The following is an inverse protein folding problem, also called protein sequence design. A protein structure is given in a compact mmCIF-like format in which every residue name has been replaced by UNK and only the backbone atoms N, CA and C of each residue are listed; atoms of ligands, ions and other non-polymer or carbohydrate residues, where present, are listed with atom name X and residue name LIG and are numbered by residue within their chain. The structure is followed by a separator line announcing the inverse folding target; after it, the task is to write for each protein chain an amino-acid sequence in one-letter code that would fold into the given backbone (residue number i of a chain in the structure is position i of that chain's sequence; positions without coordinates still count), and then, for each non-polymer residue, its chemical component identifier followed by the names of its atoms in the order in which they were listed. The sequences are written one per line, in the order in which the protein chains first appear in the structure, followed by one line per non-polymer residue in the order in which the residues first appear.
data_IF_712675467187
#
_entry.id   IF_712675467187
#
_cell.length_a   1.000
_cell.length_b   1.000
_cell.length_c   1.000
_cell.angle_alpha   90.00
_cell.angle_beta   90.00
_cell.angle_gamma   90.00
#
_symmetry.space_group_name_H-M   'P 1'
#
loop_
_entity.id
_entity.type
_entity.pdbx_description
1 polymer ?
#
# COMPACT_ATOMS: atom_id res chain seq x y z
N UNK A 1 5.94 -29.24 20.38
CA UNK A 1 5.75 -28.11 19.46
C UNK A 1 4.53 -28.03 19.26
N UNK A 2 4.34 -26.96 20.27
CA UNK A 2 2.48 -26.02 19.62
C UNK A 2 3.06 -24.75 20.55
N UNK A 3 4.19 -23.80 20.33
CA UNK A 3 3.78 -22.75 21.42
C UNK A 3 4.85 -21.70 20.51
N UNK A 4 4.22 -21.61 19.52
CA UNK A 4 4.60 -20.24 19.05
C UNK A 4 3.24 -19.06 18.01
N UNK A 5 2.29 -19.75 18.20
CA UNK A 5 1.67 -18.71 18.05
C UNK A 5 0.73 -17.99 18.69
N UNK A 6 0.87 -18.01 20.04
CA UNK A 6 0.12 -17.24 20.67
C UNK A 6 0.58 -16.01 21.40
N UNK A 7 1.37 -15.14 20.91
CA UNK A 7 2.78 -14.11 21.13
C UNK A 7 2.62 -12.98 20.00
N UNK A 8 1.86 -13.05 18.57
CA UNK A 8 1.77 -12.50 17.30
C UNK A 8 0.10 -11.70 17.68
N UNK A 9 -0.67 -12.49 18.54
CA UNK A 9 -2.21 -11.76 18.89
C UNK A 9 -2.12 -10.77 19.74
N UNK A 10 -1.16 -10.44 20.33
CA UNK A 10 -0.93 -9.59 21.49
C UNK A 10 -0.15 -8.22 21.12
N UNK A 11 0.25 -8.08 20.16
CA UNK A 11 1.26 -7.48 19.25
C UNK A 11 0.27 -6.15 18.28
N UNK A 12 -0.76 -6.14 17.92
CA UNK A 12 -1.45 -5.80 17.04
C UNK A 12 -2.64 -5.37 18.37
N UNK A 13 -2.46 -5.15 19.19
CA UNK A 13 -3.96 -4.50 20.37
C UNK A 13 -3.36 -3.50 21.09
N UNK A 14 -1.85 -2.90 20.08
CA UNK A 14 -1.13 -1.91 21.27
C UNK A 14 -1.31 -0.62 20.77
N UNK A 15 -2.53 0.11 19.69
CA UNK A 15 -2.46 1.59 19.11
C UNK A 15 -3.58 1.67 18.82
N UNK A 16 -4.96 1.17 19.26
CA UNK A 16 -6.17 1.16 19.47
C UNK A 16 -6.55 2.09 20.89
N UNK A 17 -6.29 2.97 21.66
CA UNK A 17 -6.73 3.47 22.35
C UNK A 17 -7.09 4.83 22.38
N UNK A 18 -8.41 5.64 22.67
CA UNK A 18 -8.70 6.65 22.69
C UNK A 18 -9.51 7.27 21.75
N UNK A 19 -10.93 7.22 22.46
CA UNK A 19 -12.04 8.12 22.15
C UNK A 19 -13.25 8.14 21.02
N UNK A 20 -14.44 8.02 20.87
CA UNK A 20 -15.98 7.85 20.64
C UNK A 20 -16.15 7.50 19.34
N UNK A 21 -17.02 6.69 19.03
CA UNK A 21 -18.56 6.29 19.70
C UNK A 21 -19.53 5.27 19.57
N UNK A 22 -20.57 4.38 20.21
CA UNK A 22 -21.09 3.78 20.05
C UNK A 22 -21.69 3.27 18.54
N UNK A 23 -21.31 3.99 17.78
CA UNK A 23 -22.29 3.62 16.26
C UNK A 23 -21.06 3.05 15.40
N UNK A 24 -19.68 3.58 16.08
CA UNK A 24 -18.45 2.71 15.23
C UNK A 24 -18.47 1.20 15.41
N UNK A 25 -18.83 0.39 16.50
CA UNK A 25 -18.56 -1.01 16.85
C UNK A 25 -19.65 -1.69 16.10
N UNK A 26 -21.09 -1.45 15.31
CA UNK A 26 -21.57 -1.86 14.88
C UNK A 26 -21.29 -2.31 13.06
N UNK A 27 -20.50 -1.33 12.77
CA UNK A 27 -20.25 -1.05 10.94
C UNK A 27 -19.08 -2.23 11.53
N UNK A 28 -17.82 -2.16 12.03
CA UNK A 28 -16.74 -3.20 12.90
C UNK A 28 -17.30 -4.86 12.54
N UNK A 29 -18.72 -4.65 13.53
CA UNK A 29 -19.19 -5.82 13.39
C UNK A 29 -19.38 -6.61 12.53
N UNK A 30 -19.89 -5.66 11.51
CA UNK A 30 -20.13 -6.17 9.99
C UNK A 30 -19.09 -6.38 9.00
N UNK A 31 -17.83 -5.69 9.92
CA UNK A 31 -16.69 -6.04 9.12
C UNK A 31 -15.75 -7.04 9.89
N UNK A 32 -16.31 -7.49 10.50
CA UNK A 32 -15.29 -8.20 11.79
C UNK A 32 -15.72 -9.79 11.24
N UNK A 33 -17.60 -9.77 11.09
CA UNK A 33 -17.98 -11.14 10.51
C UNK A 33 -17.65 -11.00 9.22
N UNK A 34 -17.30 -10.46 8.26
CA UNK A 34 -16.74 -10.34 6.84
C UNK A 34 -15.23 -11.01 7.16
N UNK A 35 -14.63 -10.14 7.79
CA UNK A 35 -13.19 -10.60 8.54
C UNK A 35 -13.05 -11.82 8.63
N UNK A 36 -14.12 -12.71 9.15
CA UNK A 36 -13.92 -14.31 9.47
C UNK A 36 -13.90 -15.18 8.63
N UNK A 37 -14.60 -14.73 7.32
CA UNK A 37 -14.82 -15.64 6.02
C UNK A 37 -13.38 -15.04 5.29
N UNK A 38 -12.49 -14.26 5.72
CA UNK A 38 -11.27 -13.51 4.85
C UNK A 38 -10.07 -14.11 5.24
N UNK A 39 -10.08 -15.04 6.35
CA UNK A 39 -8.71 -16.11 6.23
C UNK A 39 -8.49 -16.99 5.31
N UNK A 40 -9.34 -16.96 3.65
CA UNK A 40 -8.94 -17.38 3.16
C UNK A 40 -7.47 -16.03 2.92
N UNK A 41 -6.49 -16.72 2.50
CA UNK A 41 -5.27 -16.30 2.26
C UNK A 41 -5.56 -16.57 0.37
N UNK A 42 -5.97 -14.73 -0.25
CA UNK A 42 -6.35 -14.62 -1.52
C UNK A 42 -5.75 -15.52 -2.83
N UNK A 43 -4.94 -16.67 -2.10
CA UNK A 43 -4.10 -16.86 -3.66
C UNK A 43 -3.65 -16.21 -4.20
N UNK A 44 -3.71 -15.07 -4.14
CA UNK A 44 -2.97 -14.10 -4.80
C UNK A 44 -1.36 -14.17 -5.40
N UNK A 45 -1.18 -14.91 -6.49
CA UNK A 45 0.26 -14.71 -6.56
C UNK A 45 0.65 -13.55 -6.83
N UNK A 46 2.31 -13.45 -6.73
CA UNK A 46 2.66 -11.82 -7.30
C UNK A 46 3.85 -12.26 -8.30
N UNK A 47 3.62 -11.82 -9.56
CA UNK A 47 4.69 -12.07 -10.66
C UNK A 47 5.97 -11.45 -10.21
N UNK A 48 6.79 -11.87 -10.19
CA UNK A 48 8.71 -11.87 -9.88
C UNK A 48 9.01 -10.78 -11.11
N UNK A 49 8.40 -10.00 -11.84
CA UNK A 49 8.88 -8.62 -12.47
C UNK A 49 8.24 -7.42 -10.78
N UNK A 50 7.08 -7.74 -10.63
CA UNK A 50 7.26 -6.99 -9.11
C UNK A 50 8.20 -6.39 -8.68
N UNK A 51 8.99 -7.92 -7.88
CA UNK A 51 9.73 -7.77 -7.22
C UNK A 51 11.54 -7.49 -8.30
N UNK A 52 11.44 -7.75 -9.30
CA UNK A 52 13.05 -7.04 -10.37
C UNK A 52 12.83 -5.92 -10.10
N UNK A 53 11.63 -5.02 -11.08
CA UNK A 53 11.41 -3.67 -11.17
C UNK A 53 11.48 -3.04 -9.66
N UNK A 54 10.84 -3.80 -8.70
CA UNK A 54 11.02 -2.88 -7.17
C UNK A 54 12.17 -2.61 -6.82
N UNK A 55 13.43 -3.64 -7.29
CA UNK A 55 14.74 -4.36 -6.99
C UNK A 55 15.43 -2.36 -8.06
N UNK A 56 14.91 -2.90 -9.07
CA UNK A 56 15.89 -1.69 -9.94
C UNK A 56 15.78 -0.46 -9.50
N UNK A 57 14.30 -0.27 -8.63
CA UNK A 57 13.93 1.18 -8.24
C UNK A 57 14.75 1.46 -6.80
N UNK A 58 14.91 0.48 -6.17
CA UNK A 58 15.35 0.77 -5.46
C UNK A 58 17.05 1.19 -5.32
N UNK A 59 17.81 0.25 -6.29
CA UNK A 59 19.25 0.12 -6.56
C UNK A 59 19.70 0.87 -7.65
N UNK A 60 19.12 1.92 -8.13
CA UNK A 60 19.23 1.97 -9.87
C UNK A 60 18.17 3.33 -9.79
N UNK A 61 17.30 3.77 -8.99
CA UNK A 61 16.83 4.90 -9.18
C UNK A 61 16.35 4.98 -10.63
N UNK A 62 16.28 4.10 -10.88
CA UNK A 62 15.66 4.38 -12.66
C UNK A 62 14.30 4.77 -12.78
N UNK A 63 13.36 4.17 -11.72
CA UNK A 63 12.21 4.90 -11.89
C UNK A 63 11.44 5.30 -10.58
N UNK A 64 10.74 7.08 -10.87
CA UNK A 64 10.49 7.35 -9.40
C UNK A 64 9.47 6.85 -8.52
N UNK A 65 8.28 5.75 -9.43
CA UNK A 65 7.52 5.13 -8.86
C UNK A 65 7.22 4.03 -9.97
N UNK A 66 5.80 2.94 -9.38
CA UNK A 66 5.66 1.61 -9.86
C UNK A 66 4.53 1.88 -9.55
N UNK A 67 3.54 1.45 -10.41
CA UNK A 67 2.09 1.30 -10.27
C UNK A 67 2.02 -0.07 -10.64
N UNK A 68 1.16 -1.35 -9.50
CA UNK A 68 0.84 -2.71 -10.06
C UNK A 68 -0.52 -2.83 -9.91
N UNK A 69 -1.15 -3.88 -10.61
CA UNK A 69 -2.39 -3.91 -10.35
C UNK A 69 -2.68 -5.48 -9.83
N UNK A 70 -4.02 -5.86 -9.34
CA UNK A 70 -4.05 -7.09 -9.34
C UNK A 70 -5.06 -7.55 -10.67
N UNK A 71 -4.52 -8.88 -11.43
CA UNK A 71 -5.43 -9.57 -12.31
C UNK A 71 -6.35 -10.14 -11.93
N UNK A 72 -7.40 -9.70 -11.73
CA UNK A 72 -8.62 -10.87 -10.70
C UNK A 72 -8.36 -11.88 -11.25
N UNK A 73 -8.21 -12.18 -13.19
CA UNK A 73 -8.53 -13.35 -13.84
C UNK A 73 -7.68 -14.32 -13.45
N UNK A 74 -5.99 -14.16 -13.37
CA UNK A 74 -5.30 -15.23 -12.76
C UNK A 74 -4.88 -14.64 -11.48
N UNK A 75 -5.13 -14.56 -10.85
CA UNK A 75 -5.17 -13.78 -9.35
C UNK A 75 -3.59 -13.12 -9.04
N UNK A 76 -3.21 -13.18 -9.58
CA UNK A 76 -1.88 -11.78 -9.57
C UNK A 76 -1.34 -10.69 -9.60
N UNK A 77 -0.88 -10.10 -8.93
CA UNK A 77 -0.15 -9.27 -8.46
C UNK A 77 1.02 -9.04 -10.09
N UNK A 78 0.22 -7.84 -10.71
CA UNK A 78 1.86 -7.11 -12.16
C UNK A 78 1.84 -6.11 -11.89
N UNK A 79 3.01 -5.54 -12.67
CA UNK A 79 3.29 -4.17 -12.92
C UNK A 79 2.34 -3.81 -14.33
N UNK A 80 1.88 -2.85 -13.72
CA UNK A 80 1.12 -2.16 -14.74
C UNK A 80 1.62 -0.39 -15.66
N UNK A 81 2.32 -0.14 -14.51
CA UNK A 81 3.45 1.24 -15.17
C UNK A 81 4.69 1.66 -14.13
N UNK A 82 5.26 1.73 -15.46
CA UNK A 82 6.60 2.25 -14.39
C UNK A 82 6.67 3.56 -14.79
N UNK A 83 7.30 4.68 -14.09
CA UNK A 83 7.46 6.01 -13.67
C UNK A 83 8.52 6.20 -14.25
N UNK A 84 8.99 6.87 -14.93
CA UNK A 84 10.35 7.53 -15.90
C UNK A 84 11.11 8.34 -15.14
N UNK A 85 12.13 8.85 -14.72
CA UNK A 85 12.94 9.99 -13.80
C UNK A 85 12.83 10.85 -14.15
N UNK A 86 12.02 11.09 -15.70
CA UNK A 86 11.55 12.89 -15.69
C UNK A 86 10.35 13.04 -15.44
N UNK A 87 9.35 11.95 -15.30
CA UNK A 87 7.86 11.83 -14.61
C UNK A 87 7.76 12.68 -13.34
N UNK A 88 7.02 13.32 -13.07
CA UNK A 88 6.15 14.48 -11.78
C UNK A 88 6.03 13.34 -10.37
N UNK A 89 5.30 14.21 -10.03
CA UNK A 89 4.65 13.80 -8.73
C UNK A 89 3.19 13.57 -9.38
N UNK A 90 3.06 14.70 -10.37
CA UNK A 90 1.75 14.86 -10.56
C UNK A 90 1.22 14.28 -11.38
N UNK A 91 2.36 13.44 -12.66
CA UNK A 91 2.35 12.59 -13.70
C UNK A 91 1.69 11.26 -12.93
N UNK A 92 2.32 11.10 -12.02
CA UNK A 92 2.05 10.07 -10.67
C UNK A 92 0.41 9.87 -10.67
N UNK A 93 -0.10 10.92 -9.88
CA UNK A 93 -0.79 10.74 -9.36
C UNK A 93 -1.97 10.92 -10.33
N UNK A 94 -1.92 11.25 -12.40
CA UNK A 94 -2.47 11.44 -12.88
C UNK A 94 -2.94 10.22 -13.17
N UNK A 95 -1.90 9.28 -13.31
CA UNK A 95 -2.19 7.79 -13.47
C UNK A 95 -2.79 6.79 -12.74
N UNK A 96 -3.14 6.89 -11.82
CA UNK A 96 -4.24 6.52 -10.24
C UNK A 96 -5.31 6.30 -11.07
N UNK A 97 -6.22 5.58 -11.58
CA UNK A 97 -7.50 5.26 -11.86
C UNK A 97 -8.99 5.83 -10.80
N UNK A 98 -9.43 6.58 -11.03
CA UNK A 98 -10.50 7.28 -10.02
C UNK A 98 -11.39 6.24 -9.34
N UNK A 99 -11.64 5.36 -10.26
CA UNK A 99 -12.76 3.95 -10.00
C UNK A 99 -12.33 2.63 -9.86
N UNK A 100 -11.09 2.48 -9.63
CA UNK A 100 -10.35 1.13 -9.52
C UNK A 100 -9.00 1.32 -8.73
N UNK A 101 -8.92 0.23 -7.58
CA UNK A 101 -7.61 0.42 -6.49
C UNK A 101 -6.37 -0.11 -7.56
N UNK A 102 -5.40 0.47 -6.77
CA UNK A 102 -4.18 0.44 -7.12
C UNK A 102 -3.28 0.26 -6.02
N UNK A 103 -1.87 -0.47 -6.11
CA UNK A 103 -1.08 -0.48 -5.19
C UNK A 103 -0.05 0.65 -6.08
N UNK A 104 0.75 1.81 -5.30
CA UNK A 104 2.10 2.32 -5.91
C UNK A 104 2.77 2.04 -4.71
N UNK A 105 4.31 2.03 -5.63
CA UNK A 105 5.75 2.36 -4.45
C UNK A 105 6.38 3.70 -5.58
N UNK A 106 6.63 4.95 -4.48
CA UNK A 106 7.12 5.81 -4.51
C UNK A 106 8.34 6.44 -3.83
N UNK A 107 9.50 6.65 -4.90
CA UNK A 107 10.83 7.05 -4.07
C UNK A 107 10.71 8.25 -3.71
N UNK A 108 10.72 8.73 -2.57
CA UNK A 108 10.55 10.29 -2.58
C UNK A 108 11.58 10.51 -1.88
N UNK A 109 12.44 11.47 -2.60
CA UNK A 109 13.75 12.02 -2.28
C UNK A 109 13.65 13.54 -2.06
N UNK A 110 14.22 13.87 -0.50
CA UNK A 110 13.92 15.16 -0.16
C UNK A 110 15.50 15.29 0.67
N UNK A 111 15.99 16.70 0.50
CA UNK A 111 16.86 17.50 1.11
C UNK A 111 17.13 18.19 2.60
N UNK A 112 17.61 17.74 3.51
CA UNK A 112 17.50 17.97 5.09
C UNK A 112 17.87 19.55 4.93
N UNK A 113 17.56 19.50 5.91
CA UNK A 113 18.35 21.53 6.41
C UNK A 113 20.32 21.66 6.33
N UNK A 114 20.80 19.83 6.34
CA UNK A 114 21.76 20.33 6.56
C UNK A 114 22.65 19.73 4.97
N UNK A 115 21.90 19.97 4.23
CA UNK A 115 21.56 19.46 2.83
C UNK A 115 22.18 18.19 2.10
N UNK A 116 21.62 17.07 3.21
CA UNK A 116 22.01 15.79 2.71
C UNK A 116 20.75 15.39 2.25
N UNK A 117 21.38 14.44 0.56
CA UNK A 117 19.87 14.06 0.28
C UNK A 117 19.59 12.84 0.57
N UNK A 118 18.54 12.69 1.00
CA UNK A 118 17.62 10.75 1.79
C UNK A 118 16.48 11.07 0.61
N UNK A 119 16.45 9.62 0.69
CA UNK A 119 14.95 9.34 0.43
C UNK A 119 14.39 8.25 0.62
N UNK A 120 13.30 8.12 0.88
CA UNK A 120 12.36 7.20 1.56
C UNK A 120 11.32 6.61 0.60
N UNK A 121 11.30 5.47 1.02
CA UNK A 121 10.65 4.29 -0.46
C UNK A 121 9.19 4.38 0.49
N UNK A 122 7.91 5.06 -0.34
CA UNK A 122 6.53 4.66 0.43
C UNK A 122 5.99 4.07 -0.72
N UNK A 123 4.66 3.20 0.10
CA UNK A 123 4.24 2.06 -0.22
C UNK A 123 2.52 2.60 -0.66
N UNK A 124 2.33 2.88 -1.49
CA UNK A 124 0.70 3.85 -1.39
C UNK A 124 -0.07 2.93 -1.54
N UNK A 125 -1.76 2.34 -0.81
CA UNK A 125 -2.43 1.57 -1.46
C UNK A 125 -3.54 2.61 -1.74
N UNK A 126 -3.64 2.73 -2.95
CA UNK A 126 -4.54 3.47 -3.89
C UNK A 126 -5.95 2.53 -3.92
N UNK A 127 -7.05 3.53 -3.02
CA UNK A 127 -8.43 2.59 -2.76
C UNK A 127 -9.66 3.61 -2.87
N UNK A 128 -9.87 4.53 -4.67
CA UNK A 128 -10.61 5.26 -4.29
C UNK A 128 -12.39 4.98 -4.34
N UNK A 129 -13.13 5.86 -3.75
CA UNK A 129 -14.40 5.46 -3.01
C UNK A 129 -15.43 4.93 -4.56
N UNK A 130 -15.43 5.37 -5.17
CA UNK A 130 -16.17 4.83 -7.02
C UNK A 130 -15.82 3.12 -6.57
N UNK A 131 -14.65 2.87 -5.98
CA UNK A 131 -14.09 1.54 -6.56
C UNK A 131 -15.28 0.48 -5.81
N UNK A 132 -15.33 -0.80 -6.92
CA UNK A 132 -16.44 -1.95 -6.83
C UNK A 132 -15.66 -2.29 -4.97
N UNK A 133 -16.84 -2.42 -4.02
CA UNK A 133 -16.70 -3.10 -2.60
C UNK A 133 -15.70 -4.12 -2.87
N UNK A 134 -16.03 -5.36 -3.39
CA UNK A 134 -15.12 -6.49 -3.77
C UNK A 134 -13.85 -5.94 -4.35
N UNK A 135 -13.57 -5.42 -5.11
CA UNK A 135 -12.16 -4.69 -5.10
C UNK A 135 -11.18 -4.15 -4.31
N UNK A 136 -11.84 -3.45 -3.36
CA UNK A 136 -11.58 -2.75 -2.09
C UNK A 136 -10.88 -3.76 -1.39
N UNK A 137 -11.98 -4.76 -1.00
CA UNK A 137 -11.46 -5.70 -0.34
C UNK A 137 -10.59 -7.15 -0.72
N UNK A 138 -10.70 -7.31 -2.01
CA UNK A 138 -9.26 -8.28 -2.42
C UNK A 138 -8.24 -7.19 -2.06
N UNK A 139 -8.04 -5.97 -2.90
CA UNK A 139 -7.04 -5.20 -2.16
C UNK A 139 -6.14 -5.35 -0.90
N UNK A 140 -7.41 -4.71 0.04
CA UNK A 140 -7.01 -4.69 1.37
C UNK A 140 -6.46 -6.07 2.26
N UNK A 141 -7.17 -7.15 1.56
CA UNK A 141 -6.92 -8.29 2.07
C UNK A 141 -5.45 -9.32 1.46
N UNK A 142 -4.94 -8.62 0.09
CA UNK A 142 -3.82 -9.18 -0.40
C UNK A 142 -2.70 -8.48 -0.39
N UNK A 143 -3.09 -7.27 0.46
CA UNK A 143 -1.79 -6.05 0.32
C UNK A 143 -0.93 -6.70 1.06
N UNK A 144 -1.12 -7.34 2.75
CA UNK A 144 0.40 -7.54 3.57
C UNK A 144 1.04 -8.58 2.30
N UNK A 145 0.43 -9.30 1.90
CA UNK A 145 0.80 -10.65 1.41
C UNK A 145 2.20 -10.01 0.11
N UNK A 146 1.85 -8.98 -0.43
CA UNK A 146 2.26 -8.31 -1.95
C UNK A 146 3.74 -7.67 -1.22
N UNK A 147 3.67 -6.93 -0.03
CA UNK A 147 4.19 -5.97 0.76
C UNK A 147 5.45 -6.41 1.23
N UNK A 148 4.87 -7.41 2.03
CA UNK A 148 6.39 -8.86 2.18
C UNK A 148 7.26 -9.10 1.29
N UNK A 149 7.01 -9.32 0.05
CA UNK A 149 7.65 -9.70 -1.53
C UNK A 149 8.24 -8.26 -2.12
N UNK A 150 8.21 -7.20 -0.85
CA UNK A 150 8.56 -5.60 -1.35
C UNK A 150 10.13 -5.42 0.10
N UNK A 151 10.83 -5.88 -0.06
CA UNK A 151 11.91 -5.29 1.19
C UNK A 151 12.71 -4.03 1.35
N UNK A 152 12.47 -3.25 2.18
CA UNK A 152 12.82 -2.00 2.10
C UNK A 152 11.80 -0.87 1.64
N UNK A 153 10.58 -1.15 1.80
CA UNK A 153 9.78 0.18 1.76
C UNK A 153 9.15 0.43 3.38
N UNK A 154 9.70 1.83 3.76
CA UNK A 154 10.17 2.56 5.10
C UNK A 154 8.57 3.14 5.29
N UNK A 155 7.73 3.71 4.71
CA UNK A 155 6.27 4.12 4.99
C UNK A 155 4.98 3.88 3.99
N UNK A 156 3.80 3.37 4.99
CA UNK A 156 3.21 2.84 4.02
C UNK A 156 1.89 4.11 4.10
N UNK A 157 1.65 4.57 3.55
CA UNK A 157 0.06 5.32 2.85
C UNK A 157 -1.24 4.66 2.06
N UNK A 158 -1.87 4.93 2.85
CA UNK A 158 -3.25 4.78 2.68
C UNK A 158 -4.26 6.02 1.77
N UNK A 159 -5.17 5.59 0.56
CA UNK A 159 -5.48 6.83 -0.14
C UNK A 159 -6.67 6.58 -0.46
N UNK A 160 -7.93 7.39 -0.60
CA UNK A 160 -8.69 7.07 -1.79
C UNK A 160 -9.23 8.24 -2.13
N UNK A 161 -8.32 9.46 -1.84
CA UNK A 161 -8.41 10.56 -2.79
C UNK A 161 -7.42 10.88 -3.08
N UNK A 162 -7.09 11.79 -4.60
CA UNK A 162 -5.34 12.56 -4.68
C UNK A 162 -5.00 13.32 -3.58
N UNK A 163 -5.83 14.15 -3.22
CA UNK A 163 -5.68 14.87 -1.83
C UNK A 163 -4.74 14.02 -0.50
N UNK A 164 -5.24 13.02 -0.32
CA UNK A 164 -4.87 12.76 1.03
C UNK A 164 -3.39 12.21 0.45
N UNK A 165 -3.11 12.04 -0.72
CA UNK A 165 -1.74 11.96 -1.21
C UNK A 165 -0.72 12.90 -1.23
N UNK A 166 -1.50 14.10 -1.12
CA UNK A 166 -0.40 15.27 -1.07
C UNK A 166 1.00 15.52 -0.77
N UNK A 167 1.75 15.97 -1.34
CA UNK A 167 3.38 15.80 -1.37
C UNK A 167 3.44 16.76 -0.05
N UNK A 168 2.30 17.58 0.81
CA UNK A 168 2.76 18.00 2.10
C UNK A 168 2.69 16.75 3.12
N UNK A 169 1.63 16.01 2.76
CA UNK A 169 1.52 14.61 3.75
C UNK A 169 2.50 13.29 3.41
N UNK A 170 3.05 13.83 2.42
CA UNK A 170 3.78 12.91 1.88
C UNK A 170 5.58 13.30 3.03
N UNK A 171 5.94 14.80 2.82
CA UNK A 171 6.78 15.02 3.45
C UNK A 171 6.37 15.26 4.68
N UNK A 172 5.46 15.55 5.29
CA UNK A 172 4.83 14.94 7.02
C UNK A 172 5.39 13.49 7.41
N UNK A 173 5.23 12.89 6.65
CA UNK A 173 5.70 11.26 7.15
C UNK A 173 7.07 11.11 6.78
N UNK A 174 7.90 11.61 5.69
CA UNK A 174 9.27 11.93 5.07
C UNK A 174 10.43 12.14 6.62
N UNK A 175 10.05 13.31 7.38
CA UNK A 175 10.52 13.98 8.11
C UNK A 175 9.93 13.30 9.52
#
# INVERSE_FOLDING_TARGET
MAMVGLRLVKAFKFQFTLRFDILFVVIIDRFLIFLAKANSASGMAVNDDCKLKFLELKAKRNFRFIIFKIDEKIQQVTVEKLGQPDESYDDFTASLPANECRYAVFDFDFVTDENCQKSKIFFISWSPDASRVRSKMLYASSKDRFKRELDGIQVELQATDPSEMSLDIVKGRAF
#
